data_IF_362248854048
#
_entry.id   IF_362248854048
#
_cell.length_a   1.000
_cell.length_b   1.000
_cell.length_c   1.000
_cell.angle_alpha   90.00
_cell.angle_beta   90.00
_cell.angle_gamma   90.00
#
_symmetry.space_group_name_H-M   'P 1'
#
loop_
_entity.id
_entity.type
_entity.pdbx_description
1 polymer ?
#
# COMPACT_ATOMS: atom_id res chain seq x y z
N UNK A 1 0.95 -11.08 15.74
CA UNK A 1 0.82 -10.04 15.35
C UNK A 1 0.95 -9.30 13.73
N UNK A 2 0.28 -8.15 13.48
CA UNK A 2 0.01 -7.57 12.31
C UNK A 2 0.74 -6.60 12.67
N UNK A 3 1.47 -6.23 11.03
CA UNK A 3 1.93 -5.09 10.69
C UNK A 3 1.26 -3.81 10.26
N UNK A 4 1.85 -2.73 10.69
CA UNK A 4 1.14 -1.43 9.98
C UNK A 4 0.92 -1.44 8.74
N UNK A 5 0.67 -0.79 7.90
CA UNK A 5 0.37 -0.59 6.54
C UNK A 5 2.03 -0.26 6.06
N UNK A 6 2.33 0.86 6.70
CA UNK A 6 3.67 1.57 6.79
C UNK A 6 5.02 0.32 6.73
N UNK A 7 4.66 -0.45 7.68
CA UNK A 7 5.24 -1.55 7.96
C UNK A 7 5.35 -2.80 7.02
N UNK A 8 4.46 -2.89 6.49
CA UNK A 8 4.12 -3.85 5.53
C UNK A 8 4.71 -3.45 4.01
N UNK A 9 4.79 -2.15 3.81
CA UNK A 9 5.30 -1.18 2.42
C UNK A 9 6.72 -1.70 2.24
N UNK A 10 7.13 -0.75 3.97
CA UNK A 10 8.72 -1.46 4.07
C UNK A 10 9.32 -2.72 3.87
N UNK A 11 8.16 -3.35 3.92
CA UNK A 11 9.01 -5.01 4.10
C UNK A 11 8.83 -5.16 2.62
N UNK A 12 7.76 -4.81 2.28
CA UNK A 12 8.19 -5.16 0.41
C UNK A 12 8.85 -4.55 -0.54
N UNK A 13 9.23 -3.23 -0.13
CA UNK A 13 10.49 -2.63 -0.48
C UNK A 13 11.87 -2.44 0.10
N UNK A 14 11.64 -3.48 0.84
CA UNK A 14 13.01 -4.30 1.57
C UNK A 14 13.88 -2.98 1.99
N UNK A 15 13.07 -2.39 2.78
CA UNK A 15 13.61 -1.29 3.44
C UNK A 15 13.79 -1.58 5.11
N UNK A 16 14.21 -3.07 5.38
CA UNK A 16 14.72 -3.34 6.74
C UNK A 16 15.71 -4.50 6.79
N UNK A 17 16.57 -4.34 8.07
CA UNK A 17 17.44 -5.47 8.26
C UNK A 17 17.37 -6.07 9.62
N UNK A 18 17.94 -6.98 9.80
CA UNK A 18 17.86 -7.78 11.04
C UNK A 18 18.65 -8.01 11.87
N UNK A 19 18.31 -7.47 13.36
CA UNK A 19 19.19 -7.06 13.96
C UNK A 19 19.38 -8.22 14.80
N UNK A 20 20.48 -9.04 15.37
CA UNK A 20 20.77 -10.54 16.23
C UNK A 20 20.52 -11.55 15.56
N UNK A 21 20.03 -11.65 14.21
CA UNK A 21 19.95 -12.82 13.91
C UNK A 21 20.26 -13.97 14.28
N UNK A 22 19.36 -15.51 14.60
CA UNK A 22 19.02 -16.32 15.28
C UNK A 22 19.38 -16.61 16.44
N UNK A 23 19.34 -15.34 17.03
CA UNK A 23 19.17 -15.17 18.52
C UNK A 23 17.61 -14.69 19.29
N UNK A 24 17.53 -15.08 20.56
CA UNK A 24 16.43 -14.49 21.25
C UNK A 24 16.09 -13.19 21.04
N UNK A 25 17.21 -12.30 21.04
CA UNK A 25 16.65 -11.34 20.70
C UNK A 25 16.61 -10.38 19.03
N UNK A 26 16.63 -11.29 18.18
CA UNK A 26 16.63 -11.31 16.99
C UNK A 26 15.51 -10.14 16.83
N UNK A 27 15.45 -8.86 15.86
CA UNK A 27 14.56 -7.96 15.31
C UNK A 27 14.26 -7.42 14.19
N UNK A 28 13.53 -7.03 13.51
CA UNK A 28 13.37 -6.45 12.40
C UNK A 28 13.49 -5.11 12.84
N UNK A 29 14.32 -4.46 12.20
CA UNK A 29 14.52 -2.96 12.24
C UNK A 29 14.68 -2.37 10.99
N UNK A 30 13.58 -1.62 10.55
CA UNK A 30 13.06 -0.52 9.45
C UNK A 30 13.84 0.49 8.97
N UNK A 31 14.66 0.62 7.92
CA UNK A 31 15.54 1.95 7.52
C UNK A 31 14.56 2.59 6.97
N UNK A 32 15.57 3.45 6.66
CA UNK A 32 15.06 4.41 5.77
C UNK A 32 13.93 5.40 6.33
N UNK A 33 14.31 5.99 7.66
CA UNK A 33 13.02 6.55 7.84
C UNK A 33 12.71 7.98 6.90
N UNK A 34 13.91 8.24 6.18
CA UNK A 34 13.64 9.85 5.34
C UNK A 34 12.63 9.76 4.67
N UNK A 35 12.25 8.31 4.30
CA UNK A 35 10.99 8.52 3.27
C UNK A 35 9.79 8.09 4.09
N UNK A 36 9.59 8.13 5.33
CA UNK A 36 8.25 7.35 5.58
C UNK A 36 7.41 8.40 5.62
N UNK A 37 7.43 9.96 5.10
CA UNK A 37 6.30 11.03 4.64
C UNK A 37 6.08 10.55 3.67
N UNK A 38 6.82 9.91 2.85
CA UNK A 38 6.44 10.19 1.50
C UNK A 38 5.54 8.68 1.46
N UNK A 39 6.08 7.61 2.03
CA UNK A 39 5.06 6.35 2.30
C UNK A 39 3.65 6.92 3.12
N UNK A 40 3.85 7.34 3.72
CA UNK A 40 2.63 7.97 4.49
C UNK A 40 1.38 8.25 3.73
N UNK A 41 2.21 9.32 3.04
CA UNK A 41 1.29 10.17 2.06
C UNK A 41 0.69 9.28 1.05
N UNK A 42 0.82 8.49 0.13
CA UNK A 42 0.83 7.27 -0.30
C UNK A 42 -0.35 6.28 0.30
N UNK A 43 0.26 6.07 1.09
CA UNK A 43 -0.65 5.14 2.30
C UNK A 43 -2.21 5.92 2.20
N UNK A 44 -2.01 7.16 2.60
CA UNK A 44 -3.22 8.23 3.18
C UNK A 44 -4.00 8.47 1.45
N UNK A 45 -3.38 8.69 0.47
CA UNK A 45 -3.77 8.60 -0.90
C UNK A 45 -4.49 7.51 -1.53
N UNK A 46 -3.98 6.55 -0.78
CA UNK A 46 -4.23 5.06 -1.40
C UNK A 46 -5.32 4.45 -0.13
N UNK A 47 -5.86 4.92 0.92
CA UNK A 47 -6.72 4.31 1.78
C UNK A 47 -7.76 5.43 1.16
N UNK A 48 -7.93 6.48 1.00
CA UNK A 48 -8.86 7.79 0.57
C UNK A 48 -9.79 6.97 -0.98
N UNK A 49 -8.52 6.71 -1.88
CA UNK A 49 -9.29 5.81 -3.34
C UNK A 49 -10.25 4.74 -2.68
N UNK A 50 -9.96 3.72 -1.66
CA UNK A 50 -10.48 2.67 -1.76
C UNK A 50 -11.85 3.26 -0.93
N UNK A 51 -11.84 4.16 0.29
CA UNK A 51 -12.86 4.78 1.16
C UNK A 51 -14.16 5.31 -0.43
N UNK A 52 -13.39 6.01 -1.29
CA UNK A 52 -14.14 6.44 -2.34
C UNK A 52 -15.01 5.30 -3.14
N UNK A 53 -14.16 4.28 -3.71
CA UNK A 53 -14.63 3.30 -4.40
C UNK A 53 -15.31 2.27 -3.37
N UNK A 54 -15.76 2.29 -2.07
CA UNK A 54 -16.38 1.84 -1.20
C UNK A 54 -17.49 2.39 -0.96
N UNK A 55 -17.79 4.05 -1.15
CA UNK A 55 -19.00 4.63 -1.17
C UNK A 55 -19.78 4.31 0.19
N UNK A 56 -19.12 4.45 1.34
CA UNK A 56 -19.76 3.67 2.50
C UNK A 56 -20.96 4.63 2.76
N UNK A 57 -22.22 3.97 3.26
CA UNK A 57 -23.73 5.28 3.30
C UNK A 57 -23.54 5.28 4.99
N UNK A 58 -24.11 6.63 4.75
CA UNK A 58 -24.19 7.35 6.21
C UNK A 58 -24.45 6.48 7.29
N UNK A 59 -25.08 5.31 7.22
CA UNK A 59 -25.54 4.55 8.14
C UNK A 59 -24.14 4.12 8.91
N UNK A 60 -23.53 4.29 8.56
CA UNK A 60 -21.87 2.94 8.59
C UNK A 60 -20.90 4.25 9.81
N UNK A 61 -21.00 3.32 11.03
CA UNK A 61 -20.13 3.87 12.27
C UNK A 61 -18.55 4.02 11.57
N UNK A 62 -17.47 4.69 11.97
CA UNK A 62 -16.76 4.93 11.97
C UNK A 62 -15.76 3.24 11.89
N UNK A 63 -15.95 3.18 13.04
CA UNK A 63 -15.49 1.73 13.53
C UNK A 63 -16.03 0.98 12.38
N UNK A 64 -17.01 0.60 11.87
CA UNK A 64 -17.73 -0.21 11.08
C UNK A 64 -16.24 0.21 9.38
N UNK A 65 -16.64 1.65 9.75
CA UNK A 65 -15.54 1.61 8.36
C UNK A 65 -13.80 0.88 8.21
N UNK A 66 -13.96 1.08 9.42
CA UNK A 66 -12.31 0.83 9.59
C UNK A 66 -12.79 -0.62 9.78
N UNK A 67 -13.31 -1.39 10.49
CA UNK A 67 -13.41 -2.98 9.69
C UNK A 67 -13.24 -3.32 8.55
N UNK A 68 -14.14 -2.59 8.08
CA UNK A 68 -14.45 -3.06 6.48
C UNK A 68 -13.04 -2.76 5.46
N UNK A 69 -12.27 -1.48 5.80
CA UNK A 69 -10.98 -1.63 5.35
C UNK A 69 -10.16 -2.35 5.54
N UNK A 70 -10.32 -2.92 6.81
CA UNK A 70 -8.73 -3.59 6.78
C UNK A 70 -9.23 -4.94 5.83
N UNK A 71 -9.92 -5.20 5.30
CA UNK A 71 -9.91 -6.13 4.40
C UNK A 71 -9.27 -5.68 3.26
N UNK A 72 -8.69 -4.73 2.95
CA UNK A 72 -8.62 -3.92 1.76
C UNK A 72 -6.74 -3.44 1.92
N UNK A 73 -6.58 -4.57 3.14
CA UNK A 73 -5.11 -3.57 3.55
C UNK A 73 -3.88 -4.09 2.39
N UNK A 74 -4.13 -5.04 2.04
CA UNK A 74 -3.48 -5.67 0.82
C UNK A 74 -3.70 -5.18 -0.30
N UNK A 75 -4.90 -4.29 -0.83
CA UNK A 75 -5.26 -3.29 -1.98
C UNK A 75 -4.40 -2.29 -1.66
N UNK A 76 -4.39 -1.48 -0.30
CA UNK A 76 -3.75 -0.90 -0.14
C UNK A 76 -2.11 -0.50 -0.06
N UNK A 77 -2.04 -1.94 0.11
CA UNK A 77 0.03 -1.70 0.04
C UNK A 77 0.16 -1.68 -1.62
N UNK A 78 -0.65 -2.72 -1.72
CA UNK A 78 0.03 -2.70 -3.68
C UNK A 78 -0.31 -1.31 -4.14
N UNK A 79 -1.49 -0.42 -3.99
CA UNK A 79 -1.42 0.50 -4.78
C UNK A 79 -0.24 1.47 -4.19
N UNK A 80 0.16 1.26 -3.13
CA UNK A 80 1.40 2.28 -2.58
C UNK A 80 2.51 1.92 -3.58
N UNK A 81 2.41 0.76 -3.05
CA UNK A 81 3.63 0.10 -4.30
C UNK A 81 3.78 0.72 -5.55
N UNK A 82 2.71 0.25 -6.17
CA UNK A 82 2.52 0.68 -7.34
C UNK A 82 2.82 2.21 -7.94
N UNK A 83 2.28 3.11 -7.12
CA UNK A 83 2.27 4.82 -7.20
C UNK A 83 4.40 5.11 -6.57
N UNK A 84 4.59 4.60 -5.80
CA UNK A 84 6.13 4.68 -5.31
C UNK A 84 6.95 4.26 -6.39
N UNK A 85 6.62 3.10 -6.86
CA UNK A 85 7.90 2.92 -8.33
C UNK A 85 7.82 3.63 -9.41
N UNK A 86 6.13 3.88 -9.37
CA UNK A 86 5.90 5.10 -10.59
C UNK A 86 6.30 6.31 -10.59
N UNK A 87 6.96 6.98 -9.33
CA UNK A 87 7.37 8.09 -8.94
C UNK A 87 8.87 7.89 -9.31
N UNK A 88 9.34 6.59 -8.64
CA UNK A 88 10.64 6.23 -8.70
C UNK A 88 10.85 6.08 -10.46
N UNK A 89 10.44 5.36 -11.15
CA UNK A 89 10.19 5.15 -13.16
C UNK A 89 10.41 6.77 -13.47
N UNK A 90 9.73 7.72 -12.61
CA UNK A 90 9.97 8.96 -13.83
C UNK A 90 11.19 9.31 -13.72
N UNK A 91 12.11 9.10 -12.99
CA UNK A 91 13.36 9.34 -12.83
C UNK A 91 14.23 8.08 -13.27
N UNK A 92 14.01 7.08 -14.22
CA UNK A 92 14.75 6.01 -14.43
C UNK A 92 14.03 5.35 -15.70
N UNK A 93 13.62 6.02 -16.22
CA UNK A 93 12.57 5.53 -17.65
C UNK A 93 13.46 5.24 -18.62
N UNK A 94 14.58 5.06 -18.33
CA UNK A 94 15.38 4.62 -19.37
C UNK A 94 15.41 2.99 -18.88
N UNK A 95 15.19 2.59 -17.61
CA UNK A 95 15.18 1.50 -17.10
C UNK A 95 13.97 0.72 -17.34
N UNK A 96 13.05 1.85 -17.47
CA UNK A 96 11.59 1.14 -17.23
C UNK A 96 11.24 -0.05 -18.57
N UNK A 97 12.17 0.73 -19.50
CA UNK A 97 11.75 -0.12 -20.97
C UNK A 97 11.55 -1.28 -20.89
N UNK A 98 13.02 -1.76 -20.55
CA UNK A 98 13.20 -3.01 -19.96
C UNK A 98 12.20 -3.95 -19.34
N UNK A 99 12.03 -3.50 -18.36
CA UNK A 99 11.84 -3.98 -17.84
C UNK A 99 9.94 -4.60 -17.23
N UNK A 100 9.77 -3.88 -18.66
CA UNK A 100 8.84 -3.84 -17.97
C UNK A 100 7.26 -3.79 -18.71
N UNK A 101 7.87 -4.35 -19.50
CA UNK A 101 6.71 -5.11 -20.34
C UNK A 101 5.35 -5.37 -19.22
N UNK A 102 6.60 -5.95 -18.02
CA UNK A 102 5.30 -6.49 -17.18
C UNK A 102 4.85 -6.15 -16.54
N UNK A 103 5.57 -5.27 -15.95
CA UNK A 103 5.10 -4.31 -14.84
C UNK A 103 3.14 -3.58 -14.89
N UNK A 104 2.87 -4.06 -15.87
CA UNK A 104 1.41 -3.31 -16.14
C UNK A 104 0.66 -3.23 -15.75
N UNK A 105 0.15 -3.80 -14.58
CA UNK A 105 -0.88 -4.22 -13.94
C UNK A 105 -0.83 -2.16 -13.39
N UNK A 106 -2.26 -1.88 -13.86
CA UNK A 106 -2.38 -0.44 -13.39
C UNK A 106 -3.42 -0.66 -12.67
N UNK A 107 -3.11 1.22 -11.85
CA UNK A 107 -4.62 1.01 -10.73
C UNK A 107 -5.75 0.48 -10.60
N UNK A 108 -6.70 0.71 -11.91
CA UNK A 108 -7.73 0.10 -11.68
C UNK A 108 -8.02 -1.39 -11.77
N UNK A 109 -6.36 -2.01 -11.85
CA UNK A 109 -6.53 -3.49 -12.06
C UNK A 109 -6.36 -3.87 -10.40
N UNK A 110 -5.89 -2.72 -10.08
CA UNK A 110 -5.30 -3.48 -8.18
C UNK A 110 -6.81 -3.06 -7.38
N UNK A 111 -7.61 -2.03 -8.22
CA UNK A 111 -8.72 -1.66 -7.42
C UNK A 111 -9.54 -2.88 -7.73
N UNK A 112 -9.56 -3.44 -8.86
CA UNK A 112 -10.96 -4.40 -9.47
C UNK A 112 -11.48 -4.99 -8.06
N UNK A 113 -10.85 -5.29 -7.49
CA UNK A 113 -11.69 -6.11 -6.12
C UNK A 113 -12.46 -5.38 -5.24
N UNK A 114 -12.14 -4.14 -5.20
CA UNK A 114 -12.85 -3.02 -4.29
C UNK A 114 -13.74 -2.51 -4.81
N UNK A 115 -15.38 -2.98 -4.72
CA UNK A 115 -17.03 -3.21 -4.81
C UNK A 115 -17.32 -1.95 -4.13
N UNK A 116 -18.37 -0.85 -4.66
CA UNK A 116 -19.09 -0.10 -4.11
C UNK A 116 -19.72 -1.15 -3.11
N UNK A 117 -20.22 -0.59 -1.94
CA UNK A 117 -21.14 -1.50 -1.07
C UNK A 117 -22.48 -0.98 -1.05
N UNK A 118 -22.91 0.07 -2.07
CA UNK A 118 -24.18 0.72 -2.12
C UNK A 118 -24.32 0.62 -3.90
N UNK A 119 -24.94 0.30 -4.79
CA UNK A 119 -24.83 0.15 -6.20
C UNK A 119 -25.66 1.76 -6.55
N UNK A 120 -24.91 2.91 -7.25
CA UNK A 120 -25.64 3.73 -7.57
C UNK A 120 -26.28 3.47 -8.96
N UNK A 121 -27.75 3.57 -8.68
CA UNK A 121 -28.27 3.52 -10.14
C UNK A 121 -28.33 4.26 -11.42
#
# INVERSE_FOLDING_TARGET
MSNTILEQVKTRLRQFHIENPETEDEKIVFDKPEENPILEQLISQATQDVIECRNYPDSYTEEKKADDLKKYDSVIVNLVLYDYNKEGGEFQDSSSENGTSRSWVNRETLMADVLPLVKVL
#
